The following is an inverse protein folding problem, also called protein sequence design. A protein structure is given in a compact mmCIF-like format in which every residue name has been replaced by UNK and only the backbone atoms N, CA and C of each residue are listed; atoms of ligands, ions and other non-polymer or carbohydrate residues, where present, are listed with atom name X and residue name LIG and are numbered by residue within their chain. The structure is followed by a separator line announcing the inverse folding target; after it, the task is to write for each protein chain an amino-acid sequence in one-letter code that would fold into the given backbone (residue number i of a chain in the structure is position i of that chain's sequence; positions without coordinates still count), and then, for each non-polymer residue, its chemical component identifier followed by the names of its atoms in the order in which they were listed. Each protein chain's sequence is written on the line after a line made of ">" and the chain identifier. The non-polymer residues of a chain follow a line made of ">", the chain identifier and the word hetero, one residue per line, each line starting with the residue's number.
data_IF_013939375565
#
_entry.id   IF_013939375565
#
_cell.length_a   1.000
_cell.length_b   1.000
_cell.length_c   1.000
_cell.angle_alpha   90.00
_cell.angle_beta   90.00
_cell.angle_gamma   90.00
#
_symmetry.space_group_name_H-M   'P 1'
#
loop_
_entity.id
_entity.type
_entity.pdbx_description
1 polymer ?
#
# COMPACT_ATOMS: atom_id res chain seq x y z
N UNK A 1 -6.45 -16.86 20.82
CA UNK A 1 -5.87 -16.87 19.78
C UNK A 1 -5.70 -15.90 18.56
N UNK A 2 -4.77 -16.12 18.16
CA UNK A 2 -4.44 -14.57 16.89
C UNK A 2 -4.25 -15.26 16.05
N UNK A 3 -3.54 -14.28 14.56
CA UNK A 3 -2.70 -14.55 13.97
C UNK A 3 -1.41 -13.61 14.25
N UNK A 4 -0.49 -14.26 13.14
CA UNK A 4 0.82 -13.51 13.61
C UNK A 4 1.39 -12.93 11.97
N UNK A 5 1.16 -11.44 11.52
CA UNK A 5 1.55 -10.91 10.13
C UNK A 5 2.71 -10.48 10.53
N UNK A 6 3.63 -9.97 9.44
CA UNK A 6 5.06 -9.98 9.33
C UNK A 6 4.89 -8.99 8.51
N UNK A 7 5.99 -7.67 8.17
CA UNK A 7 6.14 -6.98 7.40
C UNK A 7 7.10 -6.03 8.18
N UNK A 8 7.17 -4.80 7.32
CA UNK A 8 8.21 -3.67 7.97
C UNK A 8 7.42 -2.52 8.65
N UNK A 9 8.33 -1.56 9.59
CA UNK A 9 7.11 -1.27 10.32
C UNK A 9 8.04 0.54 9.56
N UNK A 10 6.84 1.19 8.95
CA UNK A 10 7.50 2.18 7.90
C UNK A 10 7.88 3.56 8.41
N UNK A 11 6.94 3.73 10.29
CA UNK A 11 7.01 4.70 10.62
C UNK A 11 6.65 4.60 12.18
N UNK A 12 6.83 5.47 13.01
CA UNK A 12 6.95 5.28 14.34
C UNK A 12 7.04 3.78 15.17
N UNK A 13 6.44 3.46 15.90
CA UNK A 13 6.64 2.64 16.94
C UNK A 13 5.12 2.03 17.35
N UNK A 14 5.46 0.33 17.24
CA UNK A 14 4.67 -0.38 17.31
C UNK A 14 4.81 -1.43 19.45
N UNK A 15 3.40 -0.88 20.27
CA UNK A 15 3.74 -1.13 21.26
C UNK A 15 2.77 -2.37 21.22
N UNK A 16 3.85 -3.33 22.42
CA UNK A 16 2.21 -4.43 22.93
C UNK A 16 0.93 -3.95 23.63
N UNK A 17 0.18 -4.67 23.19
CA UNK A 17 -1.20 -4.15 24.21
C UNK A 17 -1.82 -2.61 22.91
N UNK A 18 -1.27 -2.23 22.28
CA UNK A 18 -1.94 -1.00 21.57
C UNK A 18 -2.89 -1.47 20.67
N UNK A 19 -3.71 -0.46 20.56
CA UNK A 19 -4.81 -0.99 19.33
C UNK A 19 -4.32 -0.62 18.22
N UNK A 20 -4.63 -1.33 17.08
CA UNK A 20 -4.56 -0.74 15.72
C UNK A 20 -5.46 -1.17 15.04
N UNK A 21 -5.47 -0.56 13.58
CA UNK A 21 -6.29 -1.02 12.73
C UNK A 21 -5.83 -1.57 11.54
N UNK A 22 -6.51 -2.52 10.86
CA UNK A 22 -6.13 -2.86 9.94
C UNK A 22 -6.65 -2.36 8.73
N UNK A 23 -5.85 -1.63 7.44
CA UNK A 23 -6.46 -1.01 6.71
C UNK A 23 -5.87 -1.63 4.99
N UNK A 24 -6.64 -1.20 3.93
CA UNK A 24 -6.75 -1.59 2.76
C UNK A 24 -7.50 -2.61 2.68
N UNK A 25 -7.83 -2.67 1.38
CA UNK A 25 -8.34 -4.16 0.62
C UNK A 25 -9.73 -4.26 1.28
N UNK A 26 -9.71 -5.00 2.37
CA UNK A 26 -11.26 -5.04 2.59
C UNK A 26 -11.59 -4.17 3.64
N UNK A 27 -13.26 -4.35 4.11
CA UNK A 27 -13.31 -3.41 5.45
C UNK A 27 -12.03 -2.91 6.44
N UNK A 28 -12.05 -1.10 7.10
CA UNK A 28 -10.91 -1.64 8.12
C UNK A 28 -11.62 -1.84 9.41
N UNK A 29 -10.94 -3.13 9.71
CA UNK A 29 -11.13 -3.55 11.36
C UNK A 29 -10.27 -3.19 11.99
N UNK A 30 -10.81 -3.06 13.80
CA UNK A 30 -9.84 -2.82 14.69
C UNK A 30 -9.15 -4.35 15.32
N UNK A 31 -8.37 -3.97 16.08
CA UNK A 31 -7.89 -5.63 16.79
C UNK A 31 -6.50 -4.46 17.97
N UNK A 32 -5.70 -5.62 18.72
CA UNK A 32 -4.90 -5.08 19.98
C UNK A 32 -3.91 -5.99 19.18
N UNK A 33 -3.03 -5.40 19.29
CA UNK A 33 -1.31 -6.00 19.15
C UNK A 33 -1.25 -6.70 20.41
N UNK A 34 -0.95 -7.94 20.60
CA UNK A 34 -0.22 -8.67 21.75
C UNK A 34 0.70 -9.15 21.77
N UNK A 35 1.50 -9.09 20.47
CA UNK A 35 3.04 -9.72 20.69
C UNK A 35 3.69 -8.65 19.74
N UNK A 36 5.02 -8.45 19.77
CA UNK A 36 6.04 -8.35 18.36
C UNK A 36 7.09 -9.16 18.81
N UNK A 37 7.19 -9.59 17.58
CA UNK A 37 8.81 -10.60 17.48
C UNK A 37 9.63 -10.33 16.43
N UNK A 38 10.93 -10.54 16.59
CA UNK A 38 12.31 -10.13 15.80
C UNK A 38 12.65 -11.14 15.87
N UNK A 39 13.09 -12.01 14.94
CA UNK A 39 14.29 -12.71 14.83
C UNK A 39 14.46 -13.92 16.22
N UNK A 40 12.81 -13.97 16.01
CA UNK A 40 12.04 -15.47 17.26
C UNK A 40 12.32 -14.77 18.23
N UNK A 41 12.37 -13.52 18.65
CA UNK A 41 12.67 -13.00 20.05
C UNK A 41 11.43 -12.27 20.49
N UNK A 42 10.58 -12.08 21.37
CA UNK A 42 9.74 -11.39 21.62
C UNK A 42 10.37 -10.04 22.06
N UNK A 43 9.76 -8.83 21.89
CA UNK A 43 10.36 -7.16 21.99
C UNK A 43 8.67 -7.00 22.59
N UNK A 44 8.96 -5.68 23.49
CA UNK A 44 7.65 -5.06 24.03
C UNK A 44 7.49 -3.72 23.05
N UNK A 45 8.49 -3.82 21.88
CA UNK A 45 7.95 -2.87 20.69
C UNK A 45 8.90 -2.89 19.75
N UNK A 46 8.14 -2.83 18.10
CA UNK A 46 8.88 -2.57 17.00
C UNK A 46 8.86 -1.22 16.67
N UNK A 47 9.98 -0.89 16.27
CA UNK A 47 10.33 0.66 15.45
C UNK A 47 10.53 0.98 13.77
N UNK A 48 10.13 1.97 13.50
CA UNK A 48 10.59 2.58 12.06
C UNK A 48 12.03 1.36 11.18
N UNK A 49 11.82 1.08 10.51
CA UNK A 49 12.64 0.66 9.75
C UNK A 49 12.84 -0.70 10.13
N UNK A 50 12.05 -1.62 10.78
CA UNK A 50 12.76 -3.40 11.33
C UNK A 50 11.59 -3.71 10.73
N UNK A 51 12.02 -5.25 10.36
CA UNK A 51 11.17 -6.42 9.83
C UNK A 51 10.91 -6.95 11.03
N UNK A 52 9.31 -7.27 11.50
CA UNK A 52 8.83 -7.73 12.45
C UNK A 52 7.87 -8.35 12.84
N UNK A 53 7.12 -9.88 12.90
CA UNK A 53 5.80 -9.96 13.44
C UNK A 53 4.67 -9.61 14.54
N UNK A 54 4.16 -9.48 14.27
CA UNK A 54 3.22 -8.71 14.70
C UNK A 54 1.73 -9.83 15.10
N UNK A 55 1.57 -9.75 16.58
CA UNK A 55 0.48 -11.06 16.79
C UNK A 55 -0.45 -9.82 17.32
N UNK A 56 -2.07 -9.94 16.73
CA UNK A 56 -3.25 -9.39 16.44
C UNK A 56 -3.69 -10.19 17.24
N UNK A 57 -4.69 -10.18 17.89
CA UNK A 57 -5.54 -10.61 19.07
C UNK A 57 -7.22 -11.17 18.25
N UNK A 58 -7.36 -11.97 18.06
CA UNK A 58 -9.08 -12.64 17.44
C UNK A 58 -8.85 -12.56 15.97
N UNK A 59 -7.94 -12.58 15.49
CA UNK A 59 -8.15 -12.05 14.49
C UNK A 59 -7.35 -13.57 13.94
N UNK A 60 -8.11 -14.27 12.33
CA UNK A 60 -8.08 -14.94 12.01
C UNK A 60 -7.15 -14.65 10.80
N UNK A 61 -6.86 -15.96 10.20
CA UNK A 61 -5.58 -16.00 8.98
C UNK A 61 -6.45 -15.62 7.74
N UNK A 62 -7.87 -15.59 7.50
CA UNK A 62 -8.46 -15.50 6.55
C UNK A 62 -8.74 -13.76 6.50
N UNK A 63 -9.13 -13.31 7.73
CA UNK A 63 -8.95 -12.21 8.04
C UNK A 63 -8.06 -10.97 7.86
N UNK A 64 -6.45 -10.91 7.33
CA UNK A 64 -5.55 -10.58 6.62
C UNK A 64 -5.45 -10.64 5.36
N UNK A 65 -4.81 -9.93 4.49
CA UNK A 65 -4.04 -9.90 3.20
C UNK A 65 -2.91 -9.60 2.91
N UNK A 66 -2.22 -9.47 2.20
CA UNK A 66 -1.04 -8.44 1.68
C UNK A 66 -1.58 -7.24 1.47
N UNK A 67 -0.84 -6.38 1.45
CA UNK A 67 -1.19 -4.44 0.85
C UNK A 67 -2.05 -4.54 2.13
N UNK A 68 -2.57 -5.15 3.49
CA UNK A 68 -2.73 -4.46 4.06
C UNK A 68 -1.88 -3.50 5.09
N UNK A 69 -2.52 -2.31 6.18
CA UNK A 69 -1.09 -1.81 6.88
C UNK A 69 -1.71 -1.72 8.13
N UNK A 70 -1.19 -2.34 8.86
CA UNK A 70 -1.54 -1.95 10.58
C UNK A 70 -0.88 -0.45 10.61
N UNK A 71 -2.12 0.33 11.11
CA UNK A 71 -1.90 1.67 11.65
C UNK A 71 -2.24 1.90 12.82
N UNK A 72 -1.93 3.22 13.65
CA UNK A 72 -3.21 3.40 15.11
C UNK A 72 -4.37 4.17 14.19
N UNK A 73 -5.04 4.14 15.10
CA UNK A 73 -6.69 4.06 14.51
C UNK A 73 -6.49 5.68 13.98
N UNK A 74 -7.31 6.26 13.43
CA UNK A 74 -7.44 7.00 12.57
C UNK A 74 -6.28 7.93 11.89
N UNK A 75 -5.22 7.51 11.41
CA UNK A 75 -3.87 7.82 11.27
C UNK A 75 -4.04 8.06 9.53
N UNK A 76 -4.58 7.03 8.95
CA UNK A 76 -4.49 6.05 7.50
C UNK A 76 -5.71 5.96 7.27
N UNK A 77 -6.25 5.66 5.85
CA UNK A 77 -7.49 5.52 5.32
C UNK A 77 -7.19 5.06 3.87
N UNK A 78 -8.28 4.24 3.48
CA UNK A 78 -8.31 3.27 2.24
C UNK A 78 -8.89 4.03 1.36
N UNK A 79 -8.45 4.03 0.04
CA UNK A 79 -8.76 5.17 -1.08
C UNK A 79 -8.76 4.21 -1.87
N UNK A 80 -9.56 4.23 -3.22
CA UNK A 80 -9.96 3.95 -4.30
C UNK A 80 -9.66 4.41 -5.46
N UNK A 81 -9.34 5.70 -5.15
CA UNK A 81 -9.62 7.37 -6.20
C UNK A 81 -8.45 8.20 -5.67
N UNK A 82 -7.41 8.16 -6.39
CA UNK A 82 -6.17 9.47 -5.94
C UNK A 82 -5.77 9.88 -7.20
N UNK A 83 -5.21 11.55 -6.91
CA UNK A 83 -4.54 12.07 -8.37
C UNK A 83 -3.34 11.52 -7.95
N UNK A 84 -2.39 11.76 -8.82
CA UNK A 84 -1.04 11.40 -9.03
C UNK A 84 0.05 12.38 -10.04
N UNK A 85 1.11 12.18 -9.44
CA UNK A 85 2.18 12.49 -10.46
C UNK A 85 2.72 11.67 -10.82
N UNK A 86 3.17 11.13 -12.41
CA UNK A 86 3.94 9.61 -12.75
C UNK A 86 4.73 9.94 -13.75
N UNK A 87 5.66 9.66 -13.65
CA UNK A 87 7.31 9.82 -14.86
C UNK A 87 7.30 8.23 -15.21
N UNK A 88 6.92 8.62 -16.72
CA UNK A 88 6.66 6.81 -17.71
C UNK A 88 8.78 7.37 -18.04
N UNK A 89 9.31 5.77 -17.02
CA UNK A 89 10.30 5.58 -17.74
C UNK A 89 10.80 5.37 -19.52
N UNK A 90 11.65 6.50 -19.63
CA UNK A 90 12.03 5.84 -21.43
C UNK A 90 12.84 4.38 -21.17
N UNK A 91 12.73 4.43 -22.80
CA UNK A 91 13.40 3.15 -23.52
C UNK A 91 14.87 2.87 -22.36
N UNK A 92 15.32 3.93 -22.74
CA UNK A 92 17.27 3.69 -22.28
C UNK A 92 17.22 3.61 -20.94
N UNK A 93 15.88 3.83 -20.08
CA UNK A 93 16.42 3.92 -18.22
C UNK A 93 15.36 3.08 -17.98
N UNK A 94 15.06 1.94 -19.09
CA UNK A 94 14.35 0.44 -19.00
C UNK A 94 12.58 0.54 -19.23
N UNK A 95 12.51 1.50 -19.45
CA UNK A 95 11.20 1.64 -19.23
C UNK A 95 10.01 0.95 -20.70
N UNK A 96 9.35 1.31 -20.94
CA UNK A 96 8.75 0.78 -22.13
C UNK A 96 9.08 1.35 -23.61
N UNK A 97 8.52 0.58 -24.51
CA UNK A 97 8.89 1.45 -25.95
C UNK A 97 7.83 1.87 -26.61
N UNK A 98 6.94 1.84 -26.15
CA UNK A 98 5.62 2.76 -26.61
C UNK A 98 4.41 3.26 -25.87
N UNK A 99 3.84 4.05 -26.38
CA UNK A 99 2.84 4.79 -25.57
C UNK A 99 2.12 4.08 -24.87
N UNK A 100 0.93 4.62 -23.74
CA UNK A 100 0.10 4.35 -23.46
C UNK A 100 -1.43 4.81 -23.65
N UNK A 101 -2.46 4.84 -24.01
CA UNK A 101 -3.68 5.52 -23.93
C UNK A 101 -4.31 5.95 -23.16
N UNK A 102 -5.50 6.37 -23.46
CA UNK A 102 -6.91 6.51 -22.68
C UNK A 102 -7.04 5.14 -22.50
N UNK A 103 -7.70 4.84 -21.14
CA UNK A 103 -8.31 3.14 -20.98
C UNK A 103 -7.00 2.52 -20.47
N UNK A 104 -5.96 2.70 -20.52
CA UNK A 104 -5.15 2.21 -19.75
C UNK A 104 -5.20 1.54 -18.23
N UNK A 105 -5.11 0.15 -18.69
CA UNK A 105 -5.30 -0.44 -16.99
C UNK A 105 -4.35 -1.35 -16.56
N UNK A 106 -3.16 -1.04 -15.71
CA UNK A 106 -2.31 -1.64 -15.94
C UNK A 106 -2.06 -1.98 -14.23
N UNK A 107 -0.94 -2.81 -13.61
CA UNK A 107 -1.31 -3.13 -12.00
C UNK A 107 -0.13 -2.28 -11.16
N UNK A 108 -1.18 -1.83 -10.24
CA UNK A 108 0.04 -0.92 -9.19
C UNK A 108 0.84 -0.61 -8.44
N UNK A 109 1.78 -1.27 -7.95
CA UNK A 109 2.40 -1.55 -7.19
C UNK A 109 2.77 -0.62 -5.62
N UNK A 110 1.63 -0.80 -4.52
CA UNK A 110 2.11 -0.24 -3.50
C UNK A 110 2.72 -1.14 -2.57
N UNK A 111 3.58 -1.22 -1.79
CA UNK A 111 3.95 -1.68 -0.25
C UNK A 111 4.68 -2.57 -1.15
N UNK A 112 3.57 -3.79 -0.77
CA UNK A 112 3.74 -5.41 -0.38
C UNK A 112 2.94 -6.13 -1.71
N UNK A 113 1.98 -5.39 -2.18
CA UNK A 113 1.08 -5.72 -3.34
C UNK A 113 0.49 -4.99 -4.49
N UNK A 114 0.23 -5.82 -5.39
CA UNK A 114 -0.30 -5.02 -6.48
C UNK A 114 -2.03 -4.90 -7.01
N UNK A 115 -2.23 -4.00 -7.44
CA UNK A 115 -4.12 -3.88 -7.17
C UNK A 115 -4.24 -2.92 -9.05
N UNK A 116 -5.08 -3.29 -9.43
CA UNK A 116 -5.36 -3.39 -10.91
C UNK A 116 -6.12 -1.31 -11.05
N UNK A 117 -5.61 -1.05 -11.51
CA UNK A 117 -5.87 0.49 -11.60
C UNK A 117 -6.52 0.97 -13.18
N UNK A 118 -7.34 1.61 -13.15
CA UNK A 118 -7.50 2.62 -14.44
C UNK A 118 -7.32 3.66 -14.31
N UNK A 119 -6.35 3.99 -15.52
CA UNK A 119 -5.92 5.96 -15.14
C UNK A 119 -6.38 6.39 -16.40
N UNK A 120 -7.11 8.06 -15.76
CA UNK A 120 -7.95 8.58 -15.98
C UNK A 120 -6.82 9.70 -16.73
N UNK A 121 -6.86 10.12 -18.00
CA UNK A 121 -5.77 11.43 -18.42
C UNK A 121 -6.40 12.58 -18.62
N UNK A 122 -5.23 13.90 -18.35
CA UNK A 122 -6.49 14.74 -17.95
C UNK A 122 -6.55 15.38 -19.48
N UNK A 123 -7.82 16.18 -19.56
CA UNK A 123 -8.90 16.59 -20.63
C UNK A 123 -7.49 17.17 -21.50
N UNK A 124 -8.22 16.25 -22.83
CA UNK A 124 -7.22 16.85 -24.32
C UNK A 124 -5.97 16.06 -24.31
N UNK A 125 -5.42 15.26 -23.47
CA UNK A 125 -4.35 14.13 -23.37
C UNK A 125 -5.19 12.45 -23.73
N UNK A 126 -4.54 12.49 -25.18
CA UNK A 126 -4.88 10.97 -25.81
C UNK A 126 -3.54 9.50 -25.57
N UNK A 127 -2.42 10.45 -25.19
CA UNK A 127 -1.50 9.37 -24.90
C UNK A 127 -0.52 9.86 -24.24
N UNK A 128 0.39 9.00 -23.62
CA UNK A 128 1.35 9.53 -22.73
C UNK A 128 3.15 8.68 -23.14
N UNK A 129 3.84 9.42 -23.57
CA UNK A 129 4.63 8.90 -24.49
C UNK A 129 6.19 8.18 -23.17
N UNK A 130 6.68 7.17 -23.70
CA UNK A 130 7.88 7.16 -22.26
C UNK A 130 8.61 8.51 -22.50
N UNK A 131 9.48 8.71 -21.33
CA UNK A 131 10.25 9.90 -21.24
C UNK A 131 8.72 11.13 -20.53
N UNK A 132 7.78 11.11 -20.86
CA UNK A 132 6.71 12.25 -20.37
C UNK A 132 6.70 11.99 -18.53
N UNK A 133 6.32 13.09 -18.43
CA UNK A 133 5.51 13.17 -17.06
C UNK A 133 4.33 13.82 -16.67
N UNK A 134 3.34 12.96 -16.43
CA UNK A 134 1.80 13.51 -16.75
C UNK A 134 1.44 13.16 -15.32
N UNK A 135 0.64 14.30 -15.36
CA UNK A 135 -0.43 14.30 -13.86
C UNK A 135 -1.51 13.27 -14.33
N UNK A 136 -2.65 12.72 -13.40
CA UNK A 136 -3.77 11.84 -13.90
C UNK A 136 -4.75 11.07 -12.81
N UNK A 137 -5.60 10.94 -12.49
CA UNK A 137 -6.24 10.48 -11.60
C UNK A 137 -6.57 8.84 -12.25
N UNK A 138 -6.59 8.25 -10.54
CA UNK A 138 -6.33 6.90 -11.09
C UNK A 138 -7.52 6.26 -9.92
N UNK A 139 -8.29 5.37 -10.75
CA UNK A 139 -9.24 4.77 -9.73
C UNK A 139 -8.74 2.95 -9.76
N UNK A 140 -8.32 3.20 -8.52
CA UNK A 140 -8.04 1.06 -8.39
C UNK A 140 -9.61 0.27 -7.86
N UNK A 141 -9.21 -1.43 -8.31
CA UNK A 141 -10.17 -2.19 -8.34
C UNK A 141 -10.88 -2.14 -6.50
N UNK A 142 -9.63 -2.30 -5.36
CA UNK A 142 -9.75 -2.57 -4.31
C UNK A 142 -9.21 -1.63 -3.53
N UNK A 143 -9.66 -0.68 -2.15
CA UNK A 143 -8.88 -0.14 -1.47
C UNK A 143 -7.56 -0.18 -1.08
N UNK A 144 -6.41 0.65 -1.17
CA UNK A 144 -5.34 1.01 -0.48
C UNK A 144 -5.25 1.88 0.71
N UNK A 145 -4.86 1.57 1.49
CA UNK A 145 -4.10 2.50 3.10
C UNK A 145 -3.02 3.38 2.50
N UNK A 146 -3.55 4.79 2.15
CA UNK A 146 -2.59 5.64 0.83
C UNK A 146 -2.96 7.18 2.32
N UNK A 147 -1.66 7.86 1.98
CA UNK A 147 -2.06 9.08 2.03
C UNK A 147 -0.99 10.00 1.78
N UNK A 148 -0.98 11.19 1.34
CA UNK A 148 0.08 11.88 0.37
C UNK A 148 1.38 12.10 0.72
N UNK A 149 1.92 12.17 -0.27
CA UNK A 149 3.38 11.36 -1.13
C UNK A 149 3.94 10.01 -0.71
N UNK A 150 2.93 9.23 -0.34
CA UNK A 150 2.92 7.56 -0.61
C UNK A 150 3.44 7.48 -2.31
N UNK A 151 4.54 6.58 -2.61
CA UNK A 151 5.16 6.25 -3.71
C UNK A 151 4.73 4.92 -4.20
N UNK A 152 5.06 4.60 -5.68
CA UNK A 152 4.22 3.37 -6.14
C UNK A 152 4.73 3.42 -7.41
N UNK A 153 4.99 2.14 -7.63
CA UNK A 153 5.36 1.77 -9.11
C UNK A 153 3.85 1.35 -10.30
N UNK A 154 3.96 1.14 -11.85
CA UNK A 154 3.13 1.05 -12.85
C UNK A 154 3.74 -0.12 -13.58
N UNK A 155 2.92 -1.16 -13.35
CA UNK A 155 3.39 -1.90 -14.73
C UNK A 155 2.56 -2.62 -15.51
#
# INVERSE_FOLDING_TARGET
>A
RGTVVTGRVERGIIKVQEEVEIVGIKATTKTTCTGVEMFRKLLDEGRAGENVGILLRGTKREDVERGQVLAKPGTIKPHTKFECEVYVLSKEEGGRHTPFFKGYRPQFYFRTTDVTGNCELPEGVEMVMPGDNIKMVVTLIAPIAMEDGLRFAIR
#
